data_IF_888377258275
#
_entry.id   IF_888377258275
#
_cell.length_a   1.000
_cell.length_b   1.000
_cell.length_c   1.000
_cell.angle_alpha   90.00
_cell.angle_beta   90.00
_cell.angle_gamma   90.00
#
_symmetry.space_group_name_H-M   'P 1'
#
loop_
_entity.id
_entity.type
_entity.pdbx_description
1 polymer ?
#
# COMPACT_ATOMS: atom_id res chain seq x y z
N UNK A 1 -12.39 1.60 21.42
CA UNK A 1 -11.08 2.21 20.46
C UNK A 1 -10.51 0.99 19.26
N UNK A 2 -10.93 -0.54 19.28
CA UNK A 2 -10.52 -0.78 18.54
C UNK A 2 -11.88 -0.94 17.66
N UNK A 3 -12.96 -0.75 18.23
CA UNK A 3 -14.14 -0.78 17.27
C UNK A 3 -13.57 0.18 15.98
N UNK A 4 -13.13 1.81 15.68
CA UNK A 4 -12.63 2.40 15.97
C UNK A 4 -12.32 2.08 14.39
N UNK A 5 -11.33 1.01 14.48
CA UNK A 5 -10.60 0.75 13.55
C UNK A 5 -11.04 -0.97 12.91
N UNK A 6 -11.91 -1.12 13.52
CA UNK A 6 -12.89 -2.72 12.56
C UNK A 6 -13.08 -2.09 11.09
N UNK A 7 -13.46 -0.88 11.06
CA UNK A 7 -14.03 -0.51 9.63
C UNK A 7 -13.08 0.38 8.69
N UNK A 8 -12.06 0.10 9.38
CA UNK A 8 -10.51 0.34 8.61
C UNK A 8 -9.63 -0.62 8.36
N UNK A 9 -8.95 -0.82 6.96
CA UNK A 9 -7.64 -1.24 6.67
C UNK A 9 -6.93 -0.33 6.55
N UNK A 10 -6.12 -0.74 7.00
CA UNK A 10 -4.76 -0.02 6.93
C UNK A 10 -2.90 -0.70 6.10
N UNK A 11 -2.43 -0.17 5.75
CA UNK A 11 -1.55 -0.77 4.98
C UNK A 11 -0.38 0.58 4.72
N UNK A 12 0.78 -0.01 4.40
CA UNK A 12 1.89 0.67 4.52
C UNK A 12 3.19 0.26 3.09
N UNK A 13 3.36 0.97 2.59
CA UNK A 13 4.79 0.38 1.89
C UNK A 13 5.98 0.85 2.02
N UNK A 14 7.41 0.32 2.31
CA UNK A 14 8.21 0.48 2.52
C UNK A 14 9.68 -0.63 1.80
N UNK A 15 10.49 0.09 1.85
CA UNK A 15 11.66 -0.77 1.00
C UNK A 15 12.78 -1.46 2.33
N UNK A 16 13.09 -2.46 1.73
CA UNK A 16 13.65 -3.69 2.72
C UNK A 16 15.15 -2.97 2.91
N UNK A 17 15.49 -2.91 4.26
CA UNK A 17 16.87 -2.74 4.36
C UNK A 17 17.52 -3.82 4.61
N UNK A 18 17.04 -5.17 4.73
CA UNK A 18 17.54 -6.07 5.14
C UNK A 18 17.15 -7.75 4.77
N UNK A 19 17.57 -8.69 4.09
CA UNK A 19 16.88 -9.75 3.88
C UNK A 19 16.02 -10.02 5.02
N UNK A 20 14.64 -11.11 4.77
CA UNK A 20 13.83 -11.66 5.82
C UNK A 20 12.75 -12.86 4.86
N UNK A 21 12.42 -13.59 5.24
CA UNK A 21 11.46 -14.78 5.51
C UNK A 21 10.06 -13.92 5.43
N UNK A 22 9.18 -13.86 4.98
CA UNK A 22 7.63 -13.48 4.89
C UNK A 22 6.64 -14.99 4.46
N UNK A 23 5.83 -14.64 5.42
CA UNK A 23 4.68 -15.81 4.67
C UNK A 23 4.07 -15.68 3.19
N UNK A 24 4.39 -14.59 2.54
CA UNK A 24 4.36 -14.88 1.18
C UNK A 24 5.19 -14.92 -0.09
N UNK A 25 7.30 -14.80 1.07
CA UNK A 25 7.97 -15.12 0.05
C UNK A 25 9.24 -14.53 0.66
N UNK A 26 10.11 -14.83 0.30
CA UNK A 26 11.31 -14.68 0.59
C UNK A 26 11.46 -12.88 0.29
N UNK A 27 12.06 -11.99 1.26
CA UNK A 27 12.81 -10.74 1.13
C UNK A 27 13.94 -10.53 1.10
N UNK A 28 14.09 -9.51 0.02
CA UNK A 28 16.10 -9.52 -0.22
C UNK A 28 16.05 -7.59 -0.45
N UNK A 29 17.48 -7.56 0.28
CA UNK A 29 17.53 -5.98 0.27
C UNK A 29 17.64 -5.24 -0.71
N UNK A 30 16.84 -4.22 -0.85
CA UNK A 30 16.16 -3.35 -2.21
C UNK A 30 14.67 -3.46 -2.21
N UNK A 31 13.90 -5.10 -1.97
CA UNK A 31 12.56 -5.12 -2.48
C UNK A 31 11.62 -4.07 -1.69
N UNK A 32 10.75 -4.07 -2.78
CA UNK A 32 9.69 -3.44 -2.13
C UNK A 32 8.83 -3.97 -0.85
N UNK A 33 8.34 -3.91 -0.01
CA UNK A 33 7.15 -4.39 0.69
C UNK A 33 6.14 -3.71 1.11
N UNK A 34 4.99 -4.53 1.11
CA UNK A 34 3.61 -4.10 1.49
C UNK A 34 3.41 -5.05 2.82
N UNK A 35 3.30 -3.92 3.62
CA UNK A 35 2.60 -4.17 4.93
C UNK A 35 1.08 -3.97 5.48
N UNK A 36 0.82 -5.15 6.14
CA UNK A 36 -0.59 -4.31 7.03
C UNK A 36 -0.47 -5.20 8.25
N UNK A 37 -1.76 -4.87 8.94
CA UNK A 37 -1.75 -5.04 10.01
C UNK A 37 -1.35 -6.71 11.02
N UNK A 38 -1.17 -7.36 9.74
CA UNK A 38 -0.85 -8.69 10.42
C UNK A 38 1.12 -9.16 9.87
N UNK A 39 1.52 -7.97 9.35
CA UNK A 39 2.37 -8.06 8.82
C UNK A 39 2.89 -8.32 7.52
N UNK A 40 4.54 -8.48 6.32
CA UNK A 40 4.40 -8.06 5.54
C UNK A 40 3.01 -8.94 4.61
N UNK A 41 2.77 -8.49 3.72
CA UNK A 41 1.82 -9.35 2.36
C UNK A 41 1.86 -9.20 1.20
N UNK A 42 2.64 -8.60 0.98
CA UNK A 42 3.31 -8.61 -0.69
C UNK A 42 4.86 -7.97 -0.72
N UNK A 43 4.96 -8.37 -1.60
CA UNK A 43 6.66 -8.29 -2.14
C UNK A 43 6.84 -7.96 -3.60
N UNK A 44 7.43 -6.95 -3.65
CA UNK A 44 7.75 -6.66 -5.29
C UNK A 44 8.93 -5.92 -5.52
N UNK A 45 9.89 -6.20 -6.85
CA UNK A 45 10.47 -5.69 -7.09
C UNK A 45 10.67 -4.31 -7.67
N UNK A 46 9.56 -3.52 -7.28
CA UNK A 46 9.38 -2.46 -7.94
C UNK A 46 8.44 -1.67 -6.79
N UNK A 47 8.05 0.00 -6.70
CA UNK A 47 7.35 -0.03 -5.55
C UNK A 47 5.64 -0.18 -6.10
N UNK A 48 5.58 0.60 -7.28
CA UNK A 48 4.05 0.04 -7.90
C UNK A 48 4.20 -1.06 -7.78
N UNK A 49 4.72 -2.43 -8.43
CA UNK A 49 4.41 -3.87 -8.01
C UNK A 49 3.86 -4.32 -6.44
N UNK A 50 4.84 -3.59 -5.61
CA UNK A 50 4.58 -4.08 -4.33
C UNK A 50 3.32 -3.10 -3.72
N UNK A 51 2.78 -2.12 -4.08
CA UNK A 51 1.48 -1.65 -4.15
C UNK A 51 0.62 -2.01 -4.16
N UNK A 52 0.59 -2.16 -5.66
CA UNK A 52 -0.64 -2.98 -6.19
C UNK A 52 -1.23 -4.10 -5.82
N UNK A 53 0.07 -4.85 -5.62
CA UNK A 53 -0.26 -6.10 -5.14
C UNK A 53 -0.84 -6.18 -3.33
N UNK A 54 -0.33 -5.05 -2.85
CA UNK A 54 -0.92 -4.74 -1.50
C UNK A 54 -2.42 -4.34 -1.63
N UNK A 55 -2.99 -3.65 -2.51
CA UNK A 55 -4.10 -2.52 -2.62
C UNK A 55 -4.61 -4.18 -2.97
N UNK A 56 -4.54 -5.22 -4.30
CA UNK A 56 -5.21 -6.34 -4.32
C UNK A 56 -5.71 -7.01 -2.90
N UNK A 57 -5.10 -6.91 -2.28
CA UNK A 57 -5.57 -7.82 -0.57
C UNK A 57 -6.20 -6.50 -0.22
N UNK A 58 -5.77 -5.60 0.07
CA UNK A 58 -6.16 -4.66 1.40
C UNK A 58 -7.89 -3.72 0.63
N UNK A 59 -8.35 -3.59 -0.53
CA UNK A 59 -9.32 -3.25 -1.01
C UNK A 59 -10.01 -4.46 -1.31
N UNK A 60 -11.25 -4.49 -0.62
CA UNK A 60 -12.72 -5.27 -0.74
C UNK A 60 -13.04 -5.00 -1.70
N UNK A 61 -14.19 -5.75 -2.44
CA UNK A 61 -15.48 -5.43 -3.28
C UNK A 61 -16.50 -4.41 -2.32
N UNK A 62 -16.49 -4.95 -0.97
CA UNK A 62 -17.38 -3.46 -0.01
C UNK A 62 -16.97 -2.22 0.13
N UNK A 63 -15.58 -2.31 0.15
CA UNK A 63 -14.74 -1.43 0.28
C UNK A 63 -15.07 0.04 -0.39
N UNK A 64 -15.01 1.43 0.05
CA UNK A 64 -15.93 2.35 -0.86
C UNK A 64 -14.74 3.54 -1.02
N UNK A 65 -13.53 3.85 -0.20
CA UNK A 65 -12.75 4.66 -0.08
C UNK A 65 -11.56 4.26 -0.12
N UNK A 66 -10.67 4.61 -0.59
CA UNK A 66 -8.94 4.37 -0.40
C UNK A 66 -8.05 5.70 -0.73
N UNK A 67 -7.93 5.99 0.96
CA UNK A 67 -6.66 6.96 0.72
C UNK A 67 -5.38 6.99 0.99
N UNK A 68 -4.79 7.49 0.31
CA UNK A 68 -3.45 7.51 -0.04
C UNK A 68 -2.58 8.50 0.26
N UNK A 69 -1.83 7.93 1.39
CA UNK A 69 -0.80 9.20 1.94
C UNK A 69 0.55 9.26 1.27
N UNK A 70 1.06 10.22 0.95
CA UNK A 70 2.33 10.02 0.06
C UNK A 70 3.41 10.54 0.30
N UNK A 71 4.41 9.47 0.49
CA UNK A 71 5.48 10.21 1.54
C UNK A 71 6.43 10.83 0.11
N UNK A 72 8.14 11.47 0.83
CA UNK A 72 8.57 12.32 -0.31
C UNK A 72 9.64 11.24 -0.93
N UNK A 73 9.49 9.82 -0.88
CA UNK A 73 10.23 9.09 -1.64
C UNK A 73 9.60 8.49 -2.59
N UNK A 74 8.02 8.80 -2.74
CA UNK A 74 6.69 8.17 -3.98
C UNK A 74 7.31 9.34 -4.95
N UNK A 75 7.39 9.50 -6.79
CA UNK A 75 7.06 9.91 -7.53
C UNK A 75 6.03 10.24 -8.07
N UNK A 76 5.81 10.93 -8.61
CA UNK A 76 4.14 11.40 -9.25
C UNK A 76 3.79 10.18 -10.39
N UNK A 77 5.01 9.36 -10.65
CA UNK A 77 4.95 8.77 -11.93
C UNK A 77 4.12 7.17 -10.80
N UNK A 78 4.84 7.16 -9.84
CA UNK A 78 4.34 6.04 -9.12
C UNK A 78 2.76 6.41 -8.33
N UNK A 79 2.54 7.69 -8.15
CA UNK A 79 0.99 8.31 -7.97
C UNK A 79 0.02 7.39 -8.45
N UNK A 80 0.85 7.98 -9.93
CA UNK A 80 -0.53 7.76 -11.00
C UNK A 80 0.04 6.58 -11.17
N UNK A 81 0.66 5.36 -11.62
CA UNK A 81 0.12 4.36 -11.47
C UNK A 81 -0.64 3.36 -10.24
N UNK A 82 -0.52 3.71 -8.78
CA UNK A 82 -1.59 3.37 -8.04
C UNK A 82 -2.81 3.93 -8.29
N UNK A 83 -3.05 5.31 -8.57
CA UNK A 83 -4.42 5.86 -8.98
C UNK A 83 -5.05 5.05 -10.19
N UNK A 84 -4.64 5.03 -11.12
CA UNK A 84 -4.63 3.98 -12.31
C UNK A 84 -5.45 2.49 -12.20
N UNK A 85 -4.23 2.13 -11.59
CA UNK A 85 -4.59 0.20 -11.05
C UNK A 85 -6.02 0.81 -9.99
N UNK A 86 -6.15 1.31 -9.72
CA UNK A 86 -7.37 1.55 -8.39
C UNK A 86 -9.00 1.29 -9.38
N UNK A 87 -8.35 2.77 -10.40
CA UNK A 87 -9.21 2.74 -11.41
C UNK A 87 -9.59 1.71 -12.07
N UNK A 88 -8.57 0.94 -12.79
CA UNK A 88 -9.15 -0.33 -13.73
C UNK A 88 -9.87 -1.60 -12.74
N UNK A 89 -9.25 -1.34 -11.99
CA UNK A 89 -9.36 -3.01 -10.79
C UNK A 89 -10.16 -2.90 -9.64
N UNK A 90 -10.52 -1.72 -9.18
CA UNK A 90 -11.51 -1.06 -8.15
C UNK A 90 -12.18 -0.03 -8.49
N UNK A 91 -12.68 0.33 -9.55
CA UNK A 91 -13.58 1.27 -10.15
C UNK A 91 -14.47 1.80 -8.72
N UNK A 92 -15.22 1.25 -8.44
CA UNK A 92 -16.06 1.96 -7.72
C UNK A 92 -15.48 2.32 -6.27
N UNK A 93 -14.55 2.38 -6.07
CA UNK A 93 -13.35 3.11 -5.04
C UNK A 93 -12.89 4.48 -5.56
N UNK A 94 -13.80 4.89 -4.43
CA UNK A 94 -13.18 6.73 -4.47
C UNK A 94 -11.42 6.98 -4.03
N UNK A 95 -10.96 7.26 -5.12
CA UNK A 95 -9.09 6.89 -4.33
C UNK A 95 -9.18 9.15 -4.15
N UNK A 96 -8.51 9.10 -2.73
CA UNK A 96 -8.16 10.30 -2.04
C UNK A 96 -6.74 10.82 -1.85
N UNK A 97 -6.06 11.41 -2.35
CA UNK A 97 -4.36 11.03 -2.47
C UNK A 97 -3.90 12.57 -1.40
N UNK A 98 -3.28 12.26 -0.80
CA UNK A 98 -2.72 13.68 0.06
C UNK A 98 -1.34 13.27 0.74
N UNK A 99 -0.74 14.23 0.62
CA UNK A 99 0.87 14.19 0.45
C UNK A 99 1.43 14.63 2.11
N UNK A 100 1.90 13.54 2.64
CA UNK A 100 2.02 13.43 3.98
C UNK A 100 3.25 13.85 4.35
N UNK A 101 4.49 13.45 3.57
CA UNK A 101 5.42 14.58 3.33
C UNK A 101 6.40 13.14 4.17
N UNK A 102 6.03 12.18 4.94
CA UNK A 102 6.92 11.40 5.62
C UNK A 102 7.98 10.62 4.78
N UNK A 103 9.20 10.52 5.71
CA UNK A 103 10.28 10.02 4.88
C UNK A 103 10.13 8.23 5.40
N UNK A 104 10.79 7.48 4.63
CA UNK A 104 10.94 5.88 4.62
C UNK A 104 9.94 5.14 4.12
N UNK A 105 8.67 5.66 4.29
CA UNK A 105 7.44 5.17 3.93
C UNK A 105 6.59 6.08 2.55
N UNK A 106 7.23 5.65 1.17
CA UNK A 106 6.50 6.15 0.29
C UNK A 106 4.89 6.32 0.36
N UNK A 107 4.55 5.34 0.83
CA UNK A 107 2.76 4.98 0.63
C UNK A 107 2.47 4.72 2.06
N UNK A 108 1.36 5.66 2.97
CA UNK A 108 0.31 4.67 3.18
C UNK A 108 -0.87 4.74 2.78
N UNK A 109 -1.67 3.65 2.77
CA UNK A 109 -2.77 3.20 2.35
C UNK A 109 -4.21 3.30 3.80
N UNK A 110 -4.97 3.99 3.30
CA UNK A 110 -6.31 3.93 4.07
C UNK A 110 -7.51 3.21 3.30
N UNK A 111 -8.00 2.14 4.13
CA UNK A 111 -9.23 1.90 3.15
C UNK A 111 -10.38 1.74 4.07
N UNK A 112 -11.68 2.48 3.89
CA UNK A 112 -12.66 1.87 4.43
C UNK A 112 -14.39 1.36 3.23
#
# INVERSE_FOLDING_TARGET
>A
MSEIVDGVKVGEMTQAVRPTNATVGEVTTGDWIGLDRDGICSIGGTLTQAATALLEQLVGGEDEILSVIVGDEATDADIRAVTEWVAENRPEVETEVHKGGQSHYPFFFGVE
#
